data_IF_836013579830
#
_entry.id   IF_836013579830
#
_cell.length_a   1.000
_cell.length_b   1.000
_cell.length_c   1.000
_cell.angle_alpha   90.00
_cell.angle_beta   90.00
_cell.angle_gamma   90.00
#
_symmetry.space_group_name_H-M   'P 1'
#
loop_
_entity.id
_entity.type
_entity.pdbx_description
1 polymer ?
#
# COMPACT_ATOMS: atom_id res chain seq x y z
N UNK A 1 6.75 -7.83 0.90
CA UNK A 1 5.63 -6.66 0.10
C UNK A 1 5.71 -7.00 -0.96
N UNK A 2 6.44 -8.12 -1.90
CA UNK A 2 5.62 -8.73 -2.83
C UNK A 2 4.56 -9.47 -2.67
N UNK A 3 4.21 -10.16 -1.90
CA UNK A 3 2.90 -11.43 -1.50
C UNK A 3 1.69 -10.75 -1.45
N UNK A 4 1.94 -9.38 -1.05
CA UNK A 4 0.50 -8.53 -1.00
C UNK A 4 0.31 -7.22 -2.00
N UNK A 5 1.22 -7.35 -2.91
CA UNK A 5 1.27 -6.36 -4.50
C UNK A 5 0.49 -6.62 -5.35
N UNK A 6 -0.17 -8.23 -5.25
CA UNK A 6 -0.93 -8.18 -6.27
C UNK A 6 -0.21 -8.77 -7.73
N UNK A 7 0.82 -8.43 -7.51
CA UNK A 7 1.88 -8.89 -8.91
C UNK A 7 1.29 -10.17 -9.46
N UNK A 8 1.82 -10.80 -8.14
CA UNK A 8 1.38 -12.53 -8.35
C UNK A 8 -0.10 -13.01 -9.32
N UNK A 9 -0.75 -12.25 -8.80
CA UNK A 9 -2.01 -12.32 -9.58
C UNK A 9 -1.82 -11.88 -10.81
N UNK A 10 -1.76 -10.53 -11.27
CA UNK A 10 -1.24 -9.81 -12.58
C UNK A 10 -0.21 -10.17 -13.47
N UNK A 11 0.78 -11.20 -12.92
CA UNK A 11 1.41 -12.13 -13.79
C UNK A 11 2.18 -12.81 -13.48
N UNK A 12 1.49 -14.39 -13.24
CA UNK A 12 1.30 -15.30 -12.72
C UNK A 12 3.24 -16.18 -12.71
N UNK A 13 3.84 -15.24 -13.30
CA UNK A 13 4.66 -15.86 -14.38
C UNK A 13 6.14 -15.21 -13.27
N UNK A 14 5.47 -14.03 -12.74
CA UNK A 14 6.46 -13.10 -11.63
C UNK A 14 6.81 -14.15 -10.51
N UNK A 15 8.11 -14.43 -10.09
CA UNK A 15 8.36 -15.11 -8.89
C UNK A 15 9.42 -13.74 -7.99
N UNK A 16 9.34 -14.04 -6.70
CA UNK A 16 10.35 -13.37 -6.44
C UNK A 16 12.16 -13.24 -6.68
N UNK A 17 12.40 -14.32 -7.03
CA UNK A 17 13.89 -14.62 -7.60
C UNK A 17 14.02 -13.94 -9.11
N UNK A 18 12.74 -13.78 -9.44
CA UNK A 18 13.16 -13.03 -11.56
C UNK A 18 12.95 -11.27 -11.00
N UNK A 19 12.23 -11.11 -9.93
CA UNK A 19 12.24 -9.39 -9.32
C UNK A 19 13.77 -9.29 -8.94
N UNK A 20 14.09 -10.52 -8.42
CA UNK A 20 15.75 -10.23 -7.77
C UNK A 20 16.78 -9.93 -9.00
N UNK A 21 16.63 -10.85 -9.80
CA UNK A 21 17.30 -11.03 -10.79
C UNK A 21 17.38 -9.31 -11.45
N UNK A 22 16.01 -9.40 -11.90
CA UNK A 22 15.46 -8.20 -12.71
C UNK A 22 16.21 -6.77 -12.09
N UNK A 23 16.00 -6.80 -10.37
CA UNK A 23 16.83 -5.29 -9.66
C UNK A 23 18.67 -5.51 -9.97
N UNK A 24 19.09 -6.59 -9.80
CA UNK A 24 20.61 -6.76 -10.43
C UNK A 24 20.79 -6.64 -11.11
N UNK A 25 20.13 -6.53 -12.44
CA UNK A 25 20.34 -6.02 -14.19
C UNK A 25 20.21 -4.68 -13.84
N UNK A 26 19.00 -3.90 -13.23
CA UNK A 26 18.63 -2.80 -13.32
C UNK A 26 19.84 -1.93 -12.62
N UNK A 27 20.17 -2.54 -11.67
CA UNK A 27 21.47 -1.58 -10.96
C UNK A 27 22.36 -1.86 -12.04
N UNK A 28 22.87 -2.84 -12.30
CA UNK A 28 24.03 -3.30 -13.24
C UNK A 28 24.32 -2.35 -14.61
N UNK A 29 22.97 -2.09 -14.81
CA UNK A 29 22.67 -1.17 -16.58
C UNK A 29 22.86 0.04 -16.01
N UNK A 30 22.00 0.65 -14.80
CA UNK A 30 22.36 2.07 -14.23
C UNK A 30 23.72 2.65 -14.25
N UNK A 31 24.44 1.90 -13.51
CA UNK A 31 25.61 1.54 -12.97
C UNK A 31 26.92 1.65 -14.08
N UNK A 32 26.33 0.46 -14.75
CA UNK A 32 27.30 0.47 -16.24
C UNK A 32 27.08 1.87 -17.57
N UNK A 33 26.02 2.34 -18.00
CA UNK A 33 25.95 3.20 -18.50
C UNK A 33 25.98 4.36 -17.72
N UNK A 34 26.07 5.04 -16.40
CA UNK A 34 26.37 6.14 -16.06
C UNK A 34 28.11 6.43 -16.23
N UNK A 35 28.58 5.35 -16.22
CA UNK A 35 30.42 4.81 -16.52
C UNK A 35 30.54 5.09 -17.97
N UNK A 36 29.94 4.70 -18.90
CA UNK A 36 30.12 4.79 -20.36
C UNK A 36 29.97 6.21 -20.76
N UNK A 37 28.79 6.63 -19.86
CA UNK A 37 28.62 8.15 -19.86
C UNK A 37 29.80 9.26 -19.54
N UNK A 38 30.76 9.07 -19.16
CA UNK A 38 31.87 9.54 -18.24
C UNK A 38 31.62 10.46 -17.11
N UNK A 39 30.54 10.11 -15.86
CA UNK A 39 29.96 10.51 -15.16
C UNK A 39 30.78 9.83 -13.97
N UNK A 40 30.84 11.21 -12.75
CA UNK A 40 31.74 10.84 -11.96
C UNK A 40 31.11 10.32 -10.59
N UNK A 41 31.98 9.24 -10.42
CA UNK A 41 31.19 8.31 -9.18
C UNK A 41 30.18 8.79 -8.17
N UNK A 42 30.29 9.87 -7.93
CA UNK A 42 29.19 10.50 -7.14
C UNK A 42 27.45 10.52 -7.48
N UNK A 43 27.98 10.86 -9.00
CA UNK A 43 26.65 11.05 -9.64
C UNK A 43 25.98 10.20 -10.26
N UNK A 44 26.69 9.03 -10.53
CA UNK A 44 26.38 7.39 -10.32
C UNK A 44 26.09 6.60 -9.00
N UNK A 45 25.96 7.44 -8.20
CA UNK A 45 25.42 6.62 -6.67
C UNK A 45 24.62 7.12 -6.37
N UNK A 46 23.74 8.48 -6.92
CA UNK A 46 22.80 9.42 -6.68
C UNK A 46 21.86 9.20 -7.61
N UNK A 47 22.37 8.44 -9.21
CA UNK A 47 21.13 7.96 -9.87
C UNK A 47 20.74 6.75 -9.58
N UNK A 48 21.60 6.04 -9.04
CA UNK A 48 21.24 4.56 -8.41
C UNK A 48 20.89 4.66 -7.32
N UNK A 49 20.14 5.51 -5.98
CA UNK A 49 19.87 5.84 -4.75
C UNK A 49 18.12 6.55 -5.67
N UNK A 50 18.11 7.28 -7.06
CA UNK A 50 16.97 7.77 -7.42
C UNK A 50 16.17 6.63 -7.67
N UNK A 51 16.88 5.97 -8.69
CA UNK A 51 16.19 4.15 -9.27
C UNK A 51 15.77 3.69 -7.92
N UNK A 52 16.17 2.96 -7.27
CA UNK A 52 15.70 2.24 -5.50
C UNK A 52 14.68 3.26 -5.35
N UNK A 53 14.69 4.54 -5.06
CA UNK A 53 13.59 5.52 -4.54
C UNK A 53 12.04 5.24 -5.34
N UNK A 54 12.58 5.24 -6.81
CA UNK A 54 11.39 5.38 -7.71
C UNK A 54 10.70 3.77 -7.36
N UNK A 55 12.03 2.53 -7.55
CA UNK A 55 11.19 1.11 -7.47
C UNK A 55 10.48 0.95 -6.37
N UNK A 56 10.63 1.77 -5.08
CA UNK A 56 9.93 1.31 -3.84
C UNK A 56 8.51 2.44 -3.95
N UNK A 57 8.75 3.20 -4.67
CA UNK A 57 7.41 4.50 -4.79
C UNK A 57 6.26 3.39 -5.92
N UNK A 58 7.13 2.64 -6.78
CA UNK A 58 6.22 1.94 -7.65
C UNK A 58 5.52 0.35 -7.20
N UNK A 59 5.87 -0.22 -5.93
CA UNK A 59 5.87 -1.47 -5.52
C UNK A 59 5.08 -0.66 -4.47
N UNK A 60 5.59 -0.05 -3.61
CA UNK A 60 4.24 0.60 -3.05
C UNK A 60 2.74 1.27 -3.35
N UNK A 61 3.17 1.44 -4.58
CA UNK A 61 1.54 2.15 -5.55
C UNK A 61 0.69 0.90 -5.33
N UNK A 62 1.60 0.08 -6.43
CA UNK A 62 0.80 -1.43 -6.62
C UNK A 62 -0.14 -2.25 -4.76
N UNK A 63 1.01 -1.89 -4.01
CA UNK A 63 -0.13 -2.84 -2.60
C UNK A 63 -0.79 -1.48 -1.99
N UNK A 64 -1.37 -0.53 -2.14
CA UNK A 64 -2.12 0.67 -1.89
C UNK A 64 -3.27 0.66 -3.13
N UNK A 65 -3.21 0.05 -3.97
CA UNK A 65 -4.54 -0.04 -5.10
C UNK A 65 -4.61 -1.02 -5.05
N UNK A 66 -4.56 -2.55 -4.18
CA UNK A 66 -4.95 -3.67 -3.89
C UNK A 66 -5.97 -3.36 -2.73
N UNK A 67 -5.12 -2.73 -1.61
CA UNK A 67 -5.87 -2.15 -0.57
C UNK A 67 -6.90 -1.19 -0.54
N UNK A 68 -6.89 -0.09 -1.54
CA UNK A 68 -8.02 0.31 -1.36
C UNK A 68 -8.97 -0.37 -2.23
N UNK A 69 -8.86 -1.34 -3.31
CA UNK A 69 -9.88 -2.27 -3.78
C UNK A 69 -10.49 -3.00 -3.12
N UNK A 70 -9.75 -3.42 -1.47
CA UNK A 70 -10.23 -4.47 -0.49
C UNK A 70 -11.12 -3.39 0.31
N UNK A 71 -10.74 -1.91 0.45
CA UNK A 71 -11.65 -1.05 1.44
C UNK A 71 -12.81 -0.68 0.60
N UNK A 72 -12.97 -0.56 -0.57
CA UNK A 72 -14.22 -0.08 -1.50
C UNK A 72 -15.23 -1.39 -1.57
N UNK A 73 -14.82 -2.68 -1.38
CA UNK A 73 -15.47 -3.83 -2.06
C UNK A 73 -15.79 -5.03 -0.49
N UNK A 74 -14.90 -4.49 0.61
CA UNK A 74 -15.56 -5.09 1.86
C UNK A 74 -16.93 -4.76 2.37
N UNK A 75 -17.34 -3.42 2.11
CA UNK A 75 -18.88 -3.50 2.44
C UNK A 75 -19.51 -4.28 1.74
N UNK A 76 -19.30 -4.46 0.71
CA UNK A 76 -20.65 -4.95 -0.13
C UNK A 76 -20.55 -6.48 -0.01
N UNK A 77 -18.98 -6.96 0.58
CA UNK A 77 -18.75 -8.45 0.69
C UNK A 77 -19.63 -8.64 2.10
N UNK A 78 -19.74 -7.60 3.10
CA UNK A 78 -20.92 -8.11 4.08
C UNK A 78 -21.90 -7.57 4.34
N UNK A 79 -22.31 -6.53 3.20
CA UNK A 79 -23.93 -6.48 2.46
C UNK A 79 -24.26 -7.99 2.37
N UNK A 80 -23.96 -8.70 1.25
CA UNK A 80 -23.83 -9.89 0.64
C UNK A 80 -23.65 -10.57 1.29
N UNK A 81 -23.04 -10.93 2.09
CA UNK A 81 -23.04 -12.33 3.22
C UNK A 81 -24.04 -11.80 4.13
N UNK A 82 -24.49 -11.17 4.90
CA UNK A 82 -25.80 -10.93 5.20
C UNK A 82 -27.38 -11.57 5.08
N UNK A 83 -26.96 -10.87 3.30
CA UNK A 83 -28.37 -11.41 2.66
C UNK A 83 -28.59 -13.19 2.09
N UNK A 84 -27.23 -13.24 2.41
CA UNK A 84 -26.94 -14.75 1.72
C UNK A 84 -27.34 -15.48 2.90
N UNK A 85 -26.45 -15.47 4.38
CA UNK A 85 -26.45 -16.01 5.53
C UNK A 85 -27.84 -16.39 5.81
N UNK A 86 -28.89 -15.35 5.25
CA UNK A 86 -30.78 -15.69 5.67
C UNK A 86 -31.04 -17.22 4.90
N UNK A 87 -30.04 -17.60 3.92
CA UNK A 87 -31.13 -18.48 3.26
C UNK A 87 -29.94 -19.70 3.10
N UNK A 88 -28.71 -19.70 3.38
CA UNK A 88 -27.77 -20.75 2.68
C UNK A 88 -27.31 -21.33 3.80
N UNK A 89 -27.25 -22.62 4.28
CA UNK A 89 -26.30 -23.24 5.68
C UNK A 89 -24.93 -23.64 5.43
N UNK A 90 -24.17 -23.41 4.48
CA UNK A 90 -22.81 -23.89 4.57
C UNK A 90 -21.83 -22.12 4.39
N UNK A 91 -21.21 -21.47 5.00
CA UNK A 91 -20.64 -20.43 4.88
C UNK A 91 -19.67 -20.25 3.44
N UNK A 92 -18.90 -21.24 2.96
CA UNK A 92 -18.31 -21.46 2.55
C UNK A 92 -19.06 -21.63 1.11
N UNK A 93 -19.73 -22.43 0.68
CA UNK A 93 -21.02 -21.90 0.05
C UNK A 93 -21.51 -20.37 -0.43
N UNK A 94 -22.04 -20.21 0.35
CA UNK A 94 -21.92 -18.25 0.75
C UNK A 94 -21.25 -17.81 0.23
N UNK A 95 -19.79 -17.63 0.34
CA UNK A 95 -18.64 -17.17 -0.19
C UNK A 95 -18.59 -17.01 -1.43
N UNK A 96 -18.96 -18.44 -1.86
CA UNK A 96 -18.70 -18.72 -3.79
C UNK A 96 -19.76 -18.20 -4.48
N UNK A 97 -21.20 -17.60 -3.85
CA UNK A 97 -22.04 -17.19 -4.57
C UNK A 97 -21.54 -15.71 -4.46
N UNK A 98 -21.46 -15.26 -3.42
CA UNK A 98 -20.95 -13.54 -3.00
C UNK A 98 -19.62 -13.02 -3.95
N UNK A 99 -18.68 -14.01 -3.97
CA UNK A 99 -17.53 -13.84 -5.14
C UNK A 99 -17.71 -13.57 -6.23
N UNK A 100 -18.55 -13.71 -7.01
CA UNK A 100 -19.16 -13.46 -8.32
C UNK A 100 -19.71 -11.93 -8.57
N UNK A 101 -19.73 -11.01 -7.17
CA UNK A 101 -20.50 -9.65 -6.89
C UNK A 101 -19.06 -8.68 -6.50
N UNK A 102 -18.01 -9.49 -6.70
CA UNK A 102 -17.08 -9.10 -6.00
C UNK A 102 -15.52 -8.44 -7.39
N UNK A 103 -14.88 -7.81 -6.57
CA UNK A 103 -13.96 -7.08 -7.50
C UNK A 103 -12.64 -8.17 -6.88
N UNK A 104 -11.98 -7.93 -7.64
CA UNK A 104 -10.11 -8.12 -7.43
C UNK A 104 -9.51 -7.26 -6.30
N UNK A 105 -9.36 -7.77 -5.15
CA UNK A 105 -8.23 -9.37 -5.24
C UNK A 105 -8.95 -9.96 -4.56
N UNK A 106 -10.76 -9.54 -3.76
CA UNK A 106 -11.57 -10.55 -3.11
C UNK A 106 -12.05 -11.43 -3.60
N UNK A 107 -12.98 -10.82 -4.87
CA UNK A 107 -13.21 -12.71 -5.73
C UNK A 107 -12.65 -13.59 -5.69
N UNK A 108 -11.08 -13.78 -6.38
CA UNK A 108 -10.86 -14.73 -6.23
C UNK A 108 -9.90 -15.24 -5.22
N UNK A 109 -9.57 -14.90 -3.94
CA UNK A 109 -9.57 -15.07 -2.66
C UNK A 109 -10.64 -15.87 -2.34
N UNK A 110 -12.13 -15.44 -2.48
CA UNK A 110 -13.09 -16.11 -2.08
C UNK A 110 -13.54 -17.07 -2.83
N UNK A 111 -13.37 -17.16 -4.23
CA UNK A 111 -13.51 -18.48 -4.72
C UNK A 111 -12.65 -19.43 -4.38
N UNK A 112 -11.30 -19.20 -4.47
CA UNK A 112 -10.22 -20.31 -3.94
C UNK A 112 -10.87 -20.50 -2.52
N UNK A 113 -11.22 -20.12 -1.80
CA UNK A 113 -11.95 -20.70 -0.19
C UNK A 113 -12.47 -21.23 -0.18
N UNK A 114 -13.89 -21.04 -1.24
CA UNK A 114 -14.35 -22.30 -1.58
C UNK A 114 -14.40 -23.04 -1.99
N UNK A 115 -13.61 -23.33 -3.41
CA UNK A 115 -12.91 -24.16 -3.99
C UNK A 115 -12.33 -24.99 -2.81
N UNK A 116 -11.19 -24.46 -2.25
CA UNK A 116 -10.71 -25.11 -1.07
C UNK A 116 -11.55 -26.14 -0.01
N UNK A 117 -12.35 -25.78 0.28
CA UNK A 117 -13.35 -26.25 1.67
C UNK A 117 -14.22 -27.41 0.73
N UNK A 118 -14.71 -27.04 -0.33
CA UNK A 118 -15.24 -27.91 -1.13
C UNK A 118 -14.19 -29.45 -1.57
N UNK A 119 -13.32 -29.04 -1.79
CA UNK A 119 -11.76 -30.20 -1.86
C UNK A 119 -11.09 -30.86 -0.44
N UNK A 120 -10.79 -29.98 0.22
CA UNK A 120 -10.76 -30.50 1.22
C UNK A 120 -11.95 -31.10 2.52
N UNK A 121 -13.22 -31.01 2.60
CA UNK A 121 -14.15 -31.23 3.23
C UNK A 121 -13.53 -30.19 4.67
N UNK A 122 -12.56 -29.06 4.65
CA UNK A 122 -11.97 -28.23 6.06
C UNK A 122 -12.76 -27.03 5.62
N UNK A 123 -13.68 -26.27 6.08
CA UNK A 123 -14.17 -25.02 5.82
C UNK A 123 -13.22 -23.84 6.80
N UNK A 124 -13.09 -24.30 7.87
CA UNK A 124 -12.26 -23.69 9.17
C UNK A 124 -10.67 -23.46 8.56
N UNK A 125 -9.94 -24.26 7.88
CA UNK A 125 -8.98 -24.56 7.24
C UNK A 125 -8.75 -23.56 6.30
N UNK A 126 -9.79 -23.92 5.68
CA UNK A 126 -9.91 -23.05 3.73
C UNK A 126 -10.00 -21.03 4.42
N UNK A 127 -10.85 -20.82 5.53
CA UNK A 127 -10.91 -19.44 6.23
C UNK A 127 -9.90 -18.63 6.24
N UNK A 128 -9.09 -19.78 7.42
CA UNK A 128 -8.08 -19.38 7.98
C UNK A 128 -6.79 -19.06 6.35
N UNK A 129 -6.78 -19.86 5.91
CA UNK A 129 -5.86 -19.40 4.36
C UNK A 129 -6.28 -18.64 3.78
N UNK A 130 -7.33 -18.04 3.73
CA UNK A 130 -8.10 -16.80 3.10
C UNK A 130 -7.80 -15.52 3.58
N UNK A 131 -7.94 -15.45 5.15
CA UNK A 131 -6.91 -14.66 5.92
C UNK A 131 -6.03 -14.18 5.31
N UNK A 132 -5.05 -15.03 5.36
CA UNK A 132 -3.76 -15.00 4.70
C UNK A 132 -3.33 -14.50 3.29
N UNK A 133 -4.07 -14.31 2.69
CA UNK A 133 -4.63 -14.23 1.66
C UNK A 133 -4.39 -12.36 1.00
N UNK A 134 -4.84 -11.77 1.83
CA UNK A 134 -5.25 -10.44 1.70
C UNK A 134 -4.63 -9.68 3.00
N UNK A 135 -3.48 -8.31 2.48
CA UNK A 135 -3.51 -7.92 3.79
C UNK A 135 -4.29 -6.78 3.67
N UNK A 136 -4.99 -6.61 4.52
CA UNK A 136 -6.28 -6.03 5.13
C UNK A 136 -6.67 -6.27 6.14
N UNK A 137 -6.68 -5.35 7.79
CA UNK A 137 -6.74 -5.94 9.01
C UNK A 137 -8.41 -6.36 9.07
N UNK A 138 -9.56 -5.22 8.55
CA UNK A 138 -10.58 -6.00 8.91
C UNK A 138 -11.07 -7.08 8.08
N UNK A 139 -10.49 -7.35 6.70
CA UNK A 139 -10.77 -8.55 6.23
C UNK A 139 -10.68 -10.01 6.87
N UNK A 140 -9.13 -9.88 7.63
CA UNK A 140 -8.46 -10.69 8.13
C UNK A 140 -9.10 -11.14 9.54
N UNK A 141 -9.78 -10.25 10.32
CA UNK A 141 -10.64 -10.11 11.41
C UNK A 141 -11.94 -10.78 10.71
N UNK A 142 -12.75 -10.12 9.68
CA UNK A 142 -14.09 -10.92 8.89
C UNK A 142 -13.76 -12.73 8.79
N UNK A 143 -12.53 -12.89 8.25
CA UNK A 143 -12.49 -14.23 7.81
C UNK A 143 -12.04 -15.07 8.91
N UNK A 144 -11.32 -14.58 10.32
CA UNK A 144 -11.07 -15.06 11.51
C UNK A 144 -13.11 -15.30 11.90
N UNK A 145 -13.51 -14.77 12.21
CA UNK A 145 -14.82 -14.05 12.76
C UNK A 145 -15.68 -15.27 12.07
N UNK A 146 -15.72 -15.63 10.89
CA UNK A 146 -16.56 -16.49 10.69
C UNK A 146 -15.95 -17.65 10.46
N UNK A 147 -14.37 -18.23 10.52
CA UNK A 147 -14.16 -19.60 11.24
C UNK A 147 -14.81 -19.39 12.27
N UNK A 148 -14.69 -18.87 13.37
CA UNK A 148 -15.32 -18.75 14.60
C UNK A 148 -16.53 -19.28 14.62
N UNK A 149 -17.26 -18.95 14.11
CA UNK A 149 -18.92 -18.68 13.21
C UNK A 149 -19.13 -20.48 13.13
N UNK A 150 -18.73 -21.06 12.27
CA UNK A 150 -18.42 -22.61 11.93
C UNK A 150 -18.09 -23.41 13.15
N UNK A 151 -16.61 -23.01 13.54
CA UNK A 151 -16.23 -23.78 15.25
C UNK A 151 -17.52 -24.22 16.45
N UNK A 152 -18.28 -22.54 16.86
CA UNK A 152 -19.16 -22.39 17.90
C UNK A 152 -20.53 -22.62 17.84
N UNK A 153 -20.65 -22.77 16.23
CA UNK A 153 -22.25 -22.55 15.54
C UNK A 153 -22.56 -21.91 16.26
N UNK A 154 -21.54 -20.04 16.29
CA UNK A 154 -22.74 -19.22 16.53
C UNK A 154 -23.27 -18.24 15.90
N UNK A 155 -24.13 -17.02 15.91
CA UNK A 155 -25.64 -16.36 15.20
C UNK A 155 -24.15 -15.80 14.19
N UNK A 156 -24.63 -16.17 12.81
CA UNK A 156 -23.61 -15.58 11.57
C UNK A 156 -24.30 -13.97 11.79
N UNK A 157 -25.95 -14.15 11.64
CA UNK A 157 -26.74 -12.72 10.75
C UNK A 157 -25.70 -11.64 12.19
N UNK A 158 -25.55 -12.26 13.40
CA UNK A 158 -25.38 -10.73 14.58
C UNK A 158 -23.90 -11.17 14.30
N UNK A 159 -23.12 -11.99 14.22
CA UNK A 159 -21.45 -11.96 13.47
C UNK A 159 -21.21 -10.87 12.52
N UNK A 160 -21.97 -10.90 11.43
CA UNK A 160 -22.16 -10.44 10.32
C UNK A 160 -22.14 -9.09 10.78
N UNK A 161 -23.42 -8.45 11.40
CA UNK A 161 -24.07 -7.05 11.70
C UNK A 161 -22.95 -6.52 12.43
N UNK A 162 -22.21 -7.35 13.80
CA UNK A 162 -21.01 -6.49 14.08
C UNK A 162 -19.69 -6.43 13.47
N UNK A 163 -19.54 -7.26 12.46
CA UNK A 163 -18.15 -7.12 11.30
C UNK A 163 -18.18 -5.78 10.69
N UNK A 164 -19.87 -5.12 10.31
CA UNK A 164 -20.53 -4.20 8.86
C UNK A 164 -20.16 -3.29 9.84
N UNK A 165 -20.52 -2.88 11.14
CA UNK A 165 -20.21 -1.63 12.25
C UNK A 165 -18.94 -1.86 12.54
N UNK A 166 -17.47 -2.45 12.95
CA UNK A 166 -16.71 -2.42 13.03
C UNK A 166 -16.01 -1.91 11.46
N UNK A 167 -16.30 -2.59 10.53
CA UNK A 167 -15.80 -2.44 9.34
C UNK A 167 -16.20 -0.64 8.66
N UNK A 168 -17.37 -0.35 9.40
CA UNK A 168 -17.82 0.95 8.54
C UNK A 168 -17.24 2.37 9.57
N UNK A 169 -16.87 2.04 11.17
CA UNK A 169 -16.44 2.87 11.93
C UNK A 169 -14.51 2.37 11.55
N UNK A 170 -13.59 1.65 10.92
CA UNK A 170 -12.71 1.29 10.76
C UNK A 170 -12.43 2.14 9.58
N UNK A 171 -13.36 2.49 8.27
CA UNK A 171 -13.11 2.96 7.01
C UNK A 171 -13.45 4.30 7.47
N UNK A 172 -14.52 4.82 8.48
CA UNK A 172 -14.68 6.34 8.68
C UNK A 172 -13.34 7.29 9.39
N UNK A 173 -12.49 6.13 9.90
CA UNK A 173 -10.81 6.81 10.26
C UNK A 173 -10.50 6.78 9.35
N UNK A 174 -10.19 5.58 8.96
CA UNK A 174 -9.29 5.96 7.31
C UNK A 174 -9.80 7.21 7.09
N UNK A 175 -10.60 7.93 6.55
CA UNK A 175 -10.91 8.73 5.78
C UNK A 175 -10.85 9.90 6.54
N UNK A 176 -10.76 10.06 8.02
CA UNK A 176 -10.30 11.20 8.20
C UNK A 176 -9.07 11.64 8.74
N UNK A 177 -8.45 10.31 8.33
CA UNK A 177 -6.76 10.19 8.78
C UNK A 177 -6.34 10.55 7.00
N UNK A 178 -7.09 10.49 6.33
CA UNK A 178 -6.75 10.97 5.13
C UNK A 178 -6.65 12.24 4.76
N UNK A 179 -7.93 12.91 4.91
CA UNK A 179 -7.99 14.12 4.82
C UNK A 179 -7.23 14.93 5.61
N UNK A 180 -6.98 14.53 6.74
CA UNK A 180 -5.59 15.17 8.05
C UNK A 180 -4.19 15.22 6.93
N UNK A 181 -3.88 14.41 6.44
CA UNK A 181 -2.67 14.08 5.85
C UNK A 181 -2.66 14.79 4.50
N UNK A 182 -3.75 15.00 3.51
CA UNK A 182 -3.61 15.64 2.49
C UNK A 182 -3.37 17.31 2.94
N UNK A 183 -4.53 17.51 4.02
CA UNK A 183 -4.13 18.60 4.61
C UNK A 183 -2.82 19.30 4.75
N UNK A 184 -2.33 18.26 5.61
CA UNK A 184 -0.71 18.36 5.79
C UNK A 184 0.85 18.31 4.66
N UNK A 185 -0.16 17.63 3.52
CA UNK A 185 0.69 17.70 2.28
C UNK A 185 0.69 18.99 1.75
N UNK A 186 -0.73 19.63 1.39
CA UNK A 186 -1.00 21.14 1.19
C UNK A 186 -0.28 21.77 1.59
N UNK A 187 -0.53 21.89 3.19
CA UNK A 187 0.42 23.17 4.10
C UNK A 187 1.88 22.91 4.07
N UNK A 188 2.53 21.20 3.77
CA UNK A 188 4.01 21.60 3.42
C UNK A 188 4.41 22.06 2.32
N UNK A 189 3.39 21.81 1.09
CA UNK A 189 4.15 22.36 -0.27
C UNK A 189 3.94 23.54 -0.18
N UNK A 190 3.17 24.78 0.52
CA UNK A 190 2.73 25.71 -0.11
C UNK A 190 4.03 26.49 1.08
N UNK A 191 4.74 25.81 2.52
CA UNK A 191 5.80 26.08 2.95
C UNK A 191 6.85 26.29 1.90
N UNK A 192 6.89 25.05 1.43
CA UNK A 192 8.09 24.79 0.26
C UNK A 192 8.03 25.70 -0.77
N UNK A 193 6.73 26.19 -1.38
CA UNK A 193 7.20 27.20 -2.53
C UNK A 193 7.07 28.56 -2.18
N UNK A 194 6.58 28.62 -0.61
CA UNK A 194 6.96 30.22 -0.20
C UNK A 194 8.79 30.25 0.20
N UNK A 195 9.22 29.15 0.70
CA UNK A 195 10.52 29.16 0.89
C UNK A 195 11.43 29.58 -0.64
N UNK A 196 10.77 28.55 -1.71
CA UNK A 196 11.65 28.78 -3.03
C UNK A 196 11.40 30.88 -3.33
N UNK A 197 10.22 31.01 -3.21
CA UNK A 197 9.96 32.14 -3.48
C UNK A 197 11.14 33.40 -2.58
N UNK A 198 10.72 33.35 -1.12
CA UNK A 198 11.84 33.91 -0.36
C UNK A 198 13.34 34.10 -0.76
N UNK A 199 13.78 32.71 -1.00
CA UNK A 199 15.14 32.57 -1.53
C UNK A 199 15.77 33.45 -3.31
N UNK A 200 14.43 33.66 -4.06
CA UNK A 200 14.58 33.77 -5.31
C UNK A 200 14.32 35.57 -4.95
N UNK A 201 13.62 36.09 -3.72
CA UNK A 201 13.33 37.67 -3.33
C UNK A 201 14.61 37.99 -3.43
N UNK A 202 15.19 37.69 -1.89
CA UNK A 202 16.44 37.85 -1.48
C UNK A 202 17.85 37.71 -2.35
N UNK A 203 18.27 36.58 -3.29
CA UNK A 203 18.64 36.43 -4.27
C UNK A 203 18.54 37.63 -5.55
N UNK A 204 17.58 38.30 -5.34
CA UNK A 204 17.53 39.85 -6.42
C UNK A 204 17.82 40.78 -5.49
N UNK A 205 17.61 40.68 -3.99
CA UNK A 205 18.20 41.94 -3.02
C UNK A 205 19.64 42.29 -2.97
N UNK A 206 20.35 40.90 -2.57
CA UNK A 206 21.67 40.95 -2.18
C UNK A 206 22.45 40.66 -3.98
N UNK A 207 23.44 41.36 -4.08
CA UNK A 207 24.56 41.41 -4.80
C UNK A 207 25.50 39.59 -4.92
N UNK A 208 25.06 39.03 -3.58
CA UNK A 208 25.73 37.97 -3.92
C UNK A 208 24.59 36.51 -4.02
N UNK A 209 25.04 35.59 -5.09
CA UNK A 209 23.85 34.85 -5.48
C UNK A 209 24.15 33.36 -4.00
N UNK A 210 22.08 33.54 -3.48
CA UNK A 210 22.24 33.17 -2.36
C UNK A 210 22.32 31.61 -2.82
N UNK A 211 22.07 31.12 -3.68
CA UNK A 211 22.35 29.84 -4.49
C UNK A 211 23.66 29.39 -4.24
N UNK A 212 24.79 30.33 -4.76
CA UNK A 212 26.69 29.87 -4.56
C UNK A 212 26.55 29.99 -2.85
N UNK A 213 26.05 30.63 -2.00
CA UNK A 213 26.18 30.28 -0.74
C UNK A 213 25.80 29.27 -0.16
N UNK A 214 24.44 28.32 -1.08
CA UNK A 214 23.94 27.41 -0.40
C UNK A 214 24.01 26.42 -0.26
N UNK A 215 25.17 26.63 -1.98
CA UNK A 215 25.57 25.48 -2.74
C UNK A 215 27.44 25.06 -2.19
N UNK A 216 28.00 26.30 -1.67
CA UNK A 216 28.96 26.31 -1.50
C UNK A 216 29.65 26.48 -0.55
N UNK A 217 28.88 26.94 0.77
CA UNK A 217 29.13 26.88 2.16
C UNK A 217 29.02 25.74 2.87
N UNK A 218 29.45 25.43 3.79
CA UNK A 218 29.17 24.50 4.79
C UNK A 218 27.88 24.67 5.61
N UNK A 219 27.65 25.93 6.25
CA UNK A 219 26.33 25.94 6.64
C UNK A 219 25.11 25.53 5.45
N UNK A 220 25.20 25.67 4.12
CA UNK A 220 24.55 25.74 3.40
C UNK A 220 24.17 24.62 2.77
N UNK A 221 24.98 23.33 3.15
CA UNK A 221 25.08 21.96 2.98
C UNK A 221 24.47 21.18 4.32
N UNK A 222 24.62 21.96 5.80
CA UNK A 222 24.20 21.44 6.67
C UNK A 222 22.48 21.81 6.62
N UNK A 223 22.23 22.93 6.10
CA UNK A 223 20.75 23.27 5.89
C UNK A 223 20.23 22.43 4.91
N UNK A 224 20.85 22.52 3.59
CA UNK A 224 19.94 21.75 2.79
C UNK A 224 19.93 19.43 2.96
N UNK A 225 21.09 19.70 3.55
CA UNK A 225 20.88 18.08 4.78
C UNK A 225 19.70 18.14 5.24
N UNK A 226 19.65 19.10 6.44
CA UNK A 226 18.64 19.12 7.19
C UNK A 226 17.41 19.31 7.15
N UNK A 227 17.06 19.93 6.14
CA UNK A 227 15.55 20.11 5.16
C UNK A 227 15.40 18.78 4.59
N UNK A 228 16.44 18.21 3.96
CA UNK A 228 16.28 17.05 2.89
C UNK A 228 16.10 15.68 3.83
N UNK A 229 16.25 15.64 5.42
CA UNK A 229 16.48 14.87 6.14
C UNK A 229 14.89 14.79 6.83
N UNK A 230 14.48 16.17 7.01
CA UNK A 230 12.89 17.15 7.58
C UNK A 230 12.20 16.38 6.51
N UNK A 231 12.46 16.61 5.35
CA UNK A 231 11.65 16.15 4.06
C UNK A 231 11.12 14.69 3.43
N UNK A 232 12.38 14.11 4.10
CA UNK A 232 12.79 12.86 3.62
C UNK A 232 11.97 11.96 4.54
N UNK A 233 11.49 12.40 6.09
CA UNK A 233 11.12 11.94 7.34
C UNK A 233 9.68 12.46 7.29
N UNK A 234 9.15 13.43 6.43
CA UNK A 234 7.59 13.76 5.94
C UNK A 234 6.92 13.08 5.43
N UNK A 235 7.66 12.67 3.89
CA UNK A 235 7.72 11.89 2.91
C UNK A 235 7.45 10.29 3.44
N UNK A 236 8.23 9.65 4.04
CA UNK A 236 8.19 8.66 4.77
C UNK A 236 6.52 8.17 5.78
N UNK A 237 6.27 9.52 6.70
CA UNK A 237 5.20 9.66 7.25
C UNK A 237 3.64 9.62 6.27
N UNK A 238 4.17 10.26 5.11
CA UNK A 238 2.90 10.51 4.54
C UNK A 238 2.52 9.16 4.11
N UNK A 239 3.51 8.57 3.29
CA UNK A 239 3.56 7.24 2.60
C UNK A 239 3.84 6.11 3.26
N UNK A 240 4.59 6.00 4.18
CA UNK A 240 4.55 4.96 5.19
C UNK A 240 3.82 4.70 6.58
N UNK A 241 3.30 5.36 6.26
CA UNK A 241 1.95 5.10 7.65
C UNK A 241 0.84 4.29 7.04
N UNK A 242 0.87 3.42 6.42
CA UNK A 242 0.06 2.44 5.83
C UNK A 242 0.16 1.60 6.53
N UNK A 243 0.39 1.20 7.47
CA UNK A 243 0.63 -0.38 8.26
C UNK A 243 -0.26 -0.41 9.23
#
# INVERSE_FOLDING_TARGET
VLRYSGLRRRMPHFTAEKWVAGNVLLIAAVFGGTQVLGCKMITSLLYLMITMAVEMILLNTFRFLEYRSVNDNILKCLNFLGNYSLTAGEITGVLGQVSKYMEEPLKGVMEECAYEAQMTGNSSTALLAMAEKVEHPKFKELARNLEISIRYMADLTTLVDSSRRSVREYLRTEEERKGMLREAAINMGLLAAMSVFALMTVDRLIDVSVWKIVTDTLPGHLALGIYGIIFGLFLRKVYGFRR
#
